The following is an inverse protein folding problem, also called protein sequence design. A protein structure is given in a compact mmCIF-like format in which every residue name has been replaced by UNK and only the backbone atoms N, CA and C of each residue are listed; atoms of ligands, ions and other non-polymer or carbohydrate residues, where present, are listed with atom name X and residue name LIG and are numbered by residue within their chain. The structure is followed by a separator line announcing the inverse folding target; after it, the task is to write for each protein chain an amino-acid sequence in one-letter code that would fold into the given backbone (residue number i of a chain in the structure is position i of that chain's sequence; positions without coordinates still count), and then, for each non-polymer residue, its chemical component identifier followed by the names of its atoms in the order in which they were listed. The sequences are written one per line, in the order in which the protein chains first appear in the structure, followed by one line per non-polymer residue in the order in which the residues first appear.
data_IF_244247706911
#
_entry.id   IF_244247706911
#
_cell.length_a   1.000
_cell.length_b   1.000
_cell.length_c   1.000
_cell.angle_alpha   90.00
_cell.angle_beta   90.00
_cell.angle_gamma   90.00
#
_symmetry.space_group_name_H-M   'P 1'
#
loop_
_entity.id
_entity.type
_entity.pdbx_description
1 polymer ?
#
# COMPACT_ATOMS: atom_id res chain seq x y z
N UNK A 1 -4.79 -16.01 8.96
CA UNK A 1 -4.50 -15.47 7.91
C UNK A 1 -3.77 -14.53 7.85
N UNK A 2 -2.92 -14.10 6.55
CA UNK A 2 -1.41 -13.75 6.78
C UNK A 2 -2.22 -11.47 6.49
N UNK A 3 -1.47 -11.04 6.64
CA UNK A 3 -1.65 -9.45 6.98
C UNK A 3 -1.58 -8.64 5.36
N UNK A 4 -0.33 -9.89 4.47
CA UNK A 4 -0.04 -9.54 3.17
C UNK A 4 -1.65 -10.14 2.08
N UNK A 5 -2.35 -11.19 2.58
CA UNK A 5 -3.14 -11.27 1.78
C UNK A 5 -4.51 -10.26 2.46
N UNK A 6 -4.71 -9.86 2.86
CA UNK A 6 -5.65 -8.75 3.08
C UNK A 6 -5.04 -7.36 2.68
N UNK A 7 -3.88 -6.72 2.53
CA UNK A 7 -3.02 -5.87 1.80
C UNK A 7 -3.14 -5.82 0.35
N UNK A 8 -2.97 -7.40 -0.12
CA UNK A 8 -3.24 -7.36 -1.78
C UNK A 8 -4.91 -7.15 -1.86
N UNK A 9 -5.46 -7.73 -1.21
CA UNK A 9 -7.52 -7.14 -1.59
C UNK A 9 -7.47 -6.10 -1.79
N UNK A 10 -7.28 -5.17 -0.40
CA UNK A 10 -7.26 -3.81 -0.33
C UNK A 10 -6.85 -3.03 -1.57
N UNK A 11 -5.52 -3.54 -1.92
CA UNK A 11 -4.72 -2.84 -3.33
C UNK A 11 -5.46 -3.20 -4.56
N UNK A 12 -6.66 -4.43 -4.87
CA UNK A 12 -7.07 -4.75 -5.82
C UNK A 12 -8.34 -3.69 -5.91
N UNK A 13 -8.88 -3.29 -4.80
CA UNK A 13 -10.19 -2.44 -4.26
C UNK A 13 -9.46 -0.56 -5.25
N UNK A 14 -8.36 -0.34 -4.54
CA UNK A 14 -8.02 1.13 -4.31
C UNK A 14 -7.11 1.16 -4.82
N UNK A 15 -6.34 0.76 -5.40
CA UNK A 15 -5.07 1.30 -6.59
C UNK A 15 -5.49 1.06 -8.38
N UNK A 16 -5.59 2.19 -8.78
CA UNK A 16 -5.28 1.96 -10.29
C UNK A 16 -4.70 0.52 -10.65
N UNK A 17 -3.72 0.19 -10.06
CA UNK A 17 -2.43 -0.34 -10.72
C UNK A 17 -1.95 -1.35 -9.38
N UNK A 18 -3.02 -2.78 -8.68
CA UNK A 18 -2.15 -3.35 -7.39
C UNK A 18 -0.72 -3.84 -7.81
N UNK A 19 -0.09 -3.72 -8.90
CA UNK A 19 1.66 -3.93 -9.08
C UNK A 19 2.42 -2.46 -8.65
N UNK A 20 1.32 -1.19 -8.41
CA UNK A 20 2.03 0.17 -8.15
C UNK A 20 1.64 1.12 -7.45
N UNK A 21 1.67 0.35 -6.33
CA UNK A 21 0.85 0.78 -4.99
C UNK A 21 1.21 2.26 -4.48
N UNK A 22 0.15 3.00 -4.67
CA UNK A 22 0.06 4.33 -4.67
C UNK A 22 -0.39 5.12 -3.19
N UNK A 23 -1.60 4.36 -2.94
CA UNK A 23 -1.84 4.66 -1.42
C UNK A 23 -1.60 3.99 -0.47
N UNK A 24 -1.33 2.05 -0.73
CA UNK A 24 -1.03 1.07 0.59
C UNK A 24 0.39 1.05 0.07
N UNK A 25 1.20 1.66 0.37
CA UNK A 25 2.62 1.62 0.06
C UNK A 25 3.29 0.24 1.40
N UNK A 26 4.52 -0.29 0.83
CA UNK A 26 5.01 -1.23 1.71
C UNK A 26 6.26 -0.54 2.01
N UNK A 27 6.28 -0.10 3.80
CA UNK A 27 7.62 0.50 4.30
C UNK A 27 8.80 -0.65 4.90
N UNK A 28 9.77 -0.63 4.09
CA UNK A 28 10.70 -2.20 5.08
C UNK A 28 10.80 -1.94 6.59
N UNK A 29 10.46 -2.97 7.32
CA UNK A 29 10.59 -2.74 8.99
C UNK A 29 9.82 -1.71 9.39
N UNK A 30 8.72 -1.83 8.99
CA UNK A 30 7.89 -1.40 9.38
C UNK A 30 6.51 -1.70 9.05
N UNK A 31 6.02 -2.39 8.06
CA UNK A 31 4.89 -2.74 7.56
C UNK A 31 3.89 -2.03 6.15
N UNK A 32 3.08 -1.80 6.51
CA UNK A 32 2.00 -0.92 5.83
C UNK A 32 2.06 0.33 5.84
N UNK A 33 1.87 1.52 5.19
CA UNK A 33 1.59 2.67 5.16
C UNK A 33 0.35 3.35 4.43
N UNK A 34 -0.67 3.86 4.80
CA UNK A 34 -1.62 4.33 4.04
C UNK A 34 -0.86 5.82 3.77
N UNK A 35 -0.80 6.64 2.26
CA UNK A 35 -0.43 7.15 1.68
C UNK A 35 -1.94 8.51 0.92
N UNK A 36 -2.86 8.85 1.58
CA UNK A 36 -3.76 9.71 1.26
C UNK A 36 -3.57 10.29 -0.29
N UNK A 37 -2.68 10.91 -0.75
CA UNK A 37 -2.20 12.05 -1.89
C UNK A 37 -1.41 11.08 -2.81
N UNK A 38 -1.10 9.78 -2.49
CA UNK A 38 0.07 9.16 -2.97
C UNK A 38 1.12 9.43 -3.48
N UNK A 39 1.63 10.63 -2.82
CA UNK A 39 2.99 11.01 -3.11
C UNK A 39 4.02 10.40 -1.71
N UNK A 40 4.82 9.58 -2.14
CA UNK A 40 5.74 9.29 -0.72
C UNK A 40 5.79 10.63 -0.04
N UNK A 41 5.83 10.57 1.36
CA UNK A 41 6.07 11.73 2.00
C UNK A 41 7.79 11.90 1.71
N UNK A 42 8.24 13.13 0.90
CA UNK A 42 9.69 13.71 0.85
C UNK A 42 9.98 13.92 2.35
N UNK A 43 10.86 13.32 2.64
CA UNK A 43 11.91 13.55 4.07
C UNK A 43 12.47 15.24 3.48
#
# INVERSE_FOLDING_TARGET
RSMDVQVSRVRKLVEPDPTRPRYVQTVWGYGYVFVPDGQPRSR
#
